data_IF_795690948692
#
_entry.id   IF_795690948692
#
_cell.length_a   1.000
_cell.length_b   1.000
_cell.length_c   1.000
_cell.angle_alpha   90.00
_cell.angle_beta   90.00
_cell.angle_gamma   90.00
#
_symmetry.space_group_name_H-M   'P 1'
#
loop_
_entity.id
_entity.type
_entity.pdbx_description
1 polymer ?
#
# COMPACT_ATOMS: atom_id res chain seq x y z
N UNK A 1 -9.63 -10.48 13.53
CA UNK A 1 -8.02 -11.55 12.88
C UNK A 1 -7.43 -10.38 11.77
N UNK A 2 -6.70 -9.97 12.57
CA UNK A 2 -5.32 -9.07 11.99
C UNK A 2 -4.82 -10.08 10.73
N UNK A 3 -4.67 -9.74 9.31
CA UNK A 3 -3.98 -10.98 9.00
C UNK A 3 -2.59 -10.36 9.07
N UNK A 4 -2.33 -11.82 9.23
CA UNK A 4 -0.54 -12.50 9.32
C UNK A 4 0.08 -11.49 8.74
N UNK A 5 0.63 -10.43 9.10
CA UNK A 5 1.91 -9.99 8.29
C UNK A 5 3.10 -11.16 8.03
N UNK A 6 3.77 -11.39 6.67
CA UNK A 6 4.11 -12.36 6.31
C UNK A 6 5.31 -12.61 7.18
N UNK A 7 5.05 -13.77 8.07
CA UNK A 7 5.80 -13.97 9.45
C UNK A 7 7.03 -13.29 9.22
N UNK A 8 8.42 -12.80 10.20
CA UNK A 8 9.37 -12.95 9.71
C UNK A 8 10.30 -13.91 9.09
N UNK A 9 10.30 -14.52 7.96
CA UNK A 9 10.40 -15.91 7.70
C UNK A 9 12.72 -16.05 7.69
N UNK A 10 12.60 -17.00 9.07
CA UNK A 10 13.83 -16.86 9.59
C UNK A 10 14.38 -16.30 9.56
N UNK A 11 15.24 -15.84 11.37
CA UNK A 11 15.98 -15.56 11.65
C UNK A 11 17.40 -15.99 11.32
N UNK A 12 17.60 -17.18 10.74
CA UNK A 12 18.96 -18.25 10.48
C UNK A 12 19.81 -17.19 9.21
N UNK A 13 19.42 -15.94 8.34
CA UNK A 13 19.84 -15.61 7.61
C UNK A 13 20.28 -13.88 7.42
N UNK A 14 20.60 -13.10 8.30
CA UNK A 14 20.63 -12.23 9.14
C UNK A 14 22.73 -11.35 8.61
N UNK A 15 23.20 -11.25 7.70
CA UNK A 15 24.79 -10.50 7.85
C UNK A 15 24.43 -8.94 7.29
N UNK A 16 25.64 -8.83 7.54
CA UNK A 16 25.97 -7.48 6.97
C UNK A 16 25.58 -7.43 5.34
N UNK A 17 24.59 -6.60 4.54
CA UNK A 17 24.43 -6.66 2.97
C UNK A 17 25.50 -6.01 2.33
N UNK A 18 26.49 -6.81 1.31
CA UNK A 18 27.01 -6.10 0.43
C UNK A 18 26.83 -6.26 -1.17
N UNK A 19 27.29 -5.38 -1.97
CA UNK A 19 27.50 -6.01 -3.33
C UNK A 19 28.09 -7.35 -3.76
N UNK A 20 28.67 -8.14 -3.08
CA UNK A 20 29.72 -9.29 -3.26
C UNK A 20 28.72 -10.31 -2.70
N UNK A 21 28.03 -10.27 -1.55
CA UNK A 21 27.49 -11.20 -0.68
C UNK A 21 26.10 -11.34 -1.51
N UNK A 22 25.94 -10.42 -1.87
CA UNK A 22 24.16 -10.22 -2.53
C UNK A 22 24.16 -10.94 -4.03
N UNK A 23 25.31 -10.62 -4.70
CA UNK A 23 25.81 -11.47 -6.34
C UNK A 23 25.91 -12.83 -5.74
N UNK A 24 26.73 -13.57 -4.19
CA UNK A 24 27.22 -14.60 -4.49
C UNK A 24 25.94 -15.27 -3.85
N UNK A 25 24.70 -14.81 -3.67
CA UNK A 25 23.40 -15.48 -3.21
C UNK A 25 22.71 -16.33 -4.23
N UNK A 26 22.62 -17.68 -4.11
CA UNK A 26 22.30 -18.37 -5.17
C UNK A 26 20.62 -18.33 -5.16
N UNK A 27 19.87 -18.42 -6.45
CA UNK A 27 18.57 -18.84 -6.13
C UNK A 27 18.24 -20.14 -5.64
N UNK A 28 17.35 -20.64 -4.82
CA UNK A 28 16.61 -22.05 -4.76
C UNK A 28 15.44 -21.93 -5.26
N UNK A 29 15.10 -23.10 -5.14
CA UNK A 29 13.56 -23.22 -5.38
C UNK A 29 12.56 -22.79 -4.85
N UNK A 30 12.27 -22.52 -3.63
CA UNK A 30 12.05 -21.78 -2.82
C UNK A 30 12.54 -20.22 -2.52
N UNK A 31 11.32 -18.94 -2.68
CA UNK A 31 12.23 -17.64 -2.63
C UNK A 31 12.40 -17.45 -1.44
N UNK A 32 13.38 -16.74 -0.95
CA UNK A 32 13.82 -16.32 0.37
C UNK A 32 14.57 -14.87 0.89
N UNK A 33 14.66 -14.28 2.08
CA UNK A 33 15.01 -13.11 2.47
C UNK A 33 16.37 -13.33 3.60
N UNK A 34 17.35 -12.32 2.80
CA UNK A 34 18.61 -12.22 3.34
C UNK A 34 18.80 -10.87 3.98
N UNK A 35 18.27 -10.65 5.28
CA UNK A 35 18.39 -9.27 6.29
C UNK A 35 19.57 -8.60 6.59
N UNK A 36 19.32 -7.49 6.65
CA UNK A 36 20.75 -6.52 6.80
C UNK A 36 20.86 -6.29 7.89
N UNK A 37 21.83 -6.49 8.54
CA UNK A 37 22.52 -5.79 10.07
C UNK A 37 22.52 -4.65 10.28
N UNK A 38 22.55 -3.79 9.13
CA UNK A 38 22.93 -2.75 9.61
C UNK A 38 21.61 -1.24 10.10
N UNK A 39 20.61 -1.76 9.04
CA UNK A 39 19.20 -1.13 8.65
C UNK A 39 18.35 -2.30 9.60
N UNK A 40 17.30 -2.07 10.50
CA UNK A 40 16.22 -2.54 10.93
C UNK A 40 15.40 -3.29 9.67
N UNK A 41 14.85 -4.37 9.34
CA UNK A 41 13.29 -4.29 8.25
C UNK A 41 14.09 -4.17 6.74
N UNK A 42 15.42 -4.09 6.83
CA UNK A 42 16.28 -3.81 5.33
C UNK A 42 16.54 -5.31 5.01
N UNK A 43 16.12 -5.59 3.88
CA UNK A 43 16.76 -7.44 3.72
C UNK A 43 16.36 -7.15 1.73
N UNK A 44 17.21 -8.30 1.17
CA UNK A 44 17.04 -8.68 -0.15
C UNK A 44 16.21 -9.91 0.12
N UNK A 45 15.39 -9.73 -1.57
CA UNK A 45 14.45 -10.78 -1.42
C UNK A 45 15.01 -12.02 -2.59
N UNK A 46 15.54 -13.25 -2.76
CA UNK A 46 15.79 -13.98 -4.12
C UNK A 46 14.64 -14.83 -4.38
N UNK A 47 14.25 -14.59 -5.43
CA UNK A 47 13.51 -15.34 -6.11
C UNK A 47 13.36 -16.64 -6.63
N UNK A 48 13.12 -17.73 -7.34
CA UNK A 48 13.68 -18.87 -7.93
C UNK A 48 13.85 -18.87 -9.54
N UNK A 49 13.37 -17.37 -10.03
CA UNK A 49 13.66 -17.23 -11.35
C UNK A 49 15.05 -16.53 -11.20
N UNK A 50 15.69 -16.29 -9.97
CA UNK A 50 17.52 -15.45 -9.98
C UNK A 50 17.19 -14.23 -9.64
N UNK A 51 15.97 -13.37 -9.99
CA UNK A 51 15.38 -12.04 -9.73
C UNK A 51 16.08 -11.70 -8.06
N UNK A 52 16.68 -10.48 -7.76
CA UNK A 52 16.71 -9.80 -6.43
C UNK A 52 15.73 -8.74 -6.64
N UNK A 53 14.98 -8.66 -5.17
CA UNK A 53 14.20 -7.43 -5.35
C UNK A 53 14.92 -6.70 -3.73
N UNK A 54 15.05 -5.41 -3.45
CA UNK A 54 15.72 -4.57 -2.25
C UNK A 54 14.36 -4.61 -1.71
N UNK A 55 13.78 -4.97 -0.59
CA UNK A 55 12.73 -4.61 0.37
C UNK A 55 13.04 -3.90 1.61
N UNK A 56 11.98 -3.31 2.62
CA UNK A 56 12.31 -2.58 3.89
C UNK A 56 11.08 -3.47 4.28
N UNK A 57 11.09 -3.53 5.74
CA UNK A 57 10.01 -3.95 6.46
C UNK A 57 10.12 -2.71 7.42
N UNK A 58 9.01 -1.97 7.90
CA UNK A 58 8.47 -0.56 8.93
C UNK A 58 7.69 -1.34 9.49
N UNK A 59 7.56 -0.27 10.88
CA UNK A 59 6.49 -0.10 11.12
C UNK A 59 5.39 1.32 10.72
N UNK A 60 4.32 1.40 10.68
CA UNK A 60 3.38 2.50 10.45
C UNK A 60 3.37 3.27 11.39
N UNK A 61 2.91 4.52 11.84
CA UNK A 61 2.59 5.18 13.41
C UNK A 61 0.82 4.20 13.91
N UNK A 62 0.10 3.89 12.87
CA UNK A 62 -1.06 2.99 13.34
C UNK A 62 -0.41 1.36 13.83
N UNK A 63 0.98 1.54 14.28
CA UNK A 63 1.62 0.23 14.90
C UNK A 63 1.57 -1.12 13.62
N UNK A 64 0.82 -1.01 12.46
CA UNK A 64 0.85 -1.71 11.72
C UNK A 64 2.32 -2.57 10.96
N UNK A 65 2.90 -3.57 10.96
CA UNK A 65 4.07 -3.85 10.00
C UNK A 65 3.60 -3.96 8.66
N UNK A 66 4.61 -3.22 7.77
CA UNK A 66 4.31 -3.27 6.40
C UNK A 66 5.33 -3.30 5.79
N UNK A 67 5.78 -4.01 4.23
CA UNK A 67 7.10 -4.38 3.78
C UNK A 67 6.90 -3.61 2.17
N UNK A 68 7.74 -2.39 2.32
CA UNK A 68 7.85 -1.67 0.76
C UNK A 68 8.99 -2.20 0.12
N UNK A 69 8.81 -2.07 -1.64
CA UNK A 69 9.78 -2.50 -2.12
C UNK A 69 10.35 -0.81 -2.72
N UNK A 70 12.15 -1.45 -2.56
CA UNK A 70 12.85 -0.22 -2.97
C UNK A 70 13.24 -0.33 -4.26
N UNK A 71 13.66 -1.26 -5.28
CA UNK A 71 13.98 -1.59 -6.06
C UNK A 71 14.20 -3.39 -6.36
N UNK A 72 15.04 -3.53 -7.61
CA UNK A 72 15.84 -4.82 -7.85
C UNK A 72 17.13 -4.63 -8.37
N UNK A 73 17.86 -5.18 -7.53
CA UNK A 73 19.90 -5.57 -7.94
C UNK A 73 19.89 -6.30 -9.20
N UNK A 74 20.78 -5.44 -10.04
CA UNK A 74 21.80 -4.96 -9.62
C UNK A 74 21.58 -3.42 -10.06
N UNK A 75 20.01 -3.18 -10.30
CA UNK A 75 19.75 -1.75 -10.65
C UNK A 75 19.75 -0.51 -9.85
N UNK A 76 19.60 -0.92 -8.39
CA UNK A 76 19.77 -0.32 -7.51
C UNK A 76 20.51 -0.67 -6.72
N UNK A 77 21.51 -0.28 -6.16
CA UNK A 77 22.93 -0.78 -5.42
C UNK A 77 22.54 -0.78 -3.95
N UNK A 78 22.94 -1.55 -3.68
CA UNK A 78 22.92 -2.40 -1.63
C UNK A 78 22.87 -0.82 -0.79
N UNK A 79 24.08 0.22 -1.04
CA UNK A 79 24.05 1.05 -0.30
C UNK A 79 22.94 1.98 -0.13
N UNK A 80 23.02 2.60 -1.58
CA UNK A 80 22.10 3.60 -1.61
C UNK A 80 20.50 2.96 -1.32
N UNK A 81 20.35 1.43 -1.83
CA UNK A 81 19.04 1.09 -1.28
C UNK A 81 18.67 0.90 0.06
N UNK A 82 20.11 1.05 0.75
CA UNK A 82 20.35 1.09 2.44
C UNK A 82 20.07 2.66 2.79
N UNK A 83 20.16 3.74 2.05
CA UNK A 83 19.93 4.72 2.64
C UNK A 83 18.53 5.12 2.30
N UNK A 84 18.17 4.57 1.07
CA UNK A 84 16.53 4.76 0.92
C UNK A 84 16.02 4.08 1.71
N UNK A 85 16.61 3.09 2.93
CA UNK A 85 15.50 2.58 3.72
C UNK A 85 15.61 3.27 4.98
N UNK A 86 16.90 4.05 5.31
CA UNK A 86 16.41 4.13 6.65
C UNK A 86 15.89 5.60 6.31
N UNK A 87 16.14 6.33 5.40
CA UNK A 87 15.04 7.80 4.99
C UNK A 87 13.61 7.13 5.38
N UNK A 88 13.13 6.12 4.48
CA UNK A 88 11.50 5.45 4.43
C UNK A 88 11.47 5.14 5.90
N UNK A 89 11.98 4.16 6.67
CA UNK A 89 11.84 4.41 8.50
C UNK A 89 11.52 5.31 8.77
N UNK A 90 12.40 6.43 9.08
CA UNK A 90 12.56 7.58 9.62
C UNK A 90 11.08 8.45 9.42
N UNK A 91 11.18 8.23 7.86
CA UNK A 91 9.75 9.27 7.13
C UNK A 91 8.34 8.37 8.11
N UNK A 92 8.37 7.41 7.98
CA UNK A 92 7.36 6.85 8.73
C UNK A 92 7.78 6.89 10.06
N UNK A 93 8.42 6.78 11.23
CA UNK A 93 8.48 7.29 11.81
C UNK A 93 7.77 8.35 12.41
N UNK A 94 8.30 9.36 11.62
CA UNK A 94 7.34 10.96 11.53
C UNK A 94 5.87 10.93 11.55
N UNK A 95 5.98 10.01 10.40
CA UNK A 95 4.35 9.79 10.44
C UNK A 95 3.70 10.21 8.63
N UNK A 96 4.46 10.64 7.80
CA UNK A 96 4.78 11.01 6.45
C UNK A 96 4.85 9.52 5.84
N UNK A 97 3.91 8.70 6.24
CA UNK A 97 3.96 7.73 5.33
C UNK A 97 2.65 7.66 4.08
N UNK A 98 3.54 7.84 2.81
CA UNK A 98 2.98 8.11 1.37
C UNK A 98 1.74 6.91 1.37
N UNK A 99 2.07 5.82 1.40
CA UNK A 99 1.08 4.61 1.89
C UNK A 99 -0.57 4.61 2.81
N UNK A 100 0.04 5.33 3.83
CA UNK A 100 -1.15 5.80 4.93
C UNK A 100 -2.11 7.01 3.76
N UNK A 101 -1.46 7.80 3.09
CA UNK A 101 -2.03 8.84 2.08
C UNK A 101 -2.68 7.88 0.99
N UNK A 102 -2.22 7.58 0.41
CA UNK A 102 -2.63 5.93 -0.99
C UNK A 102 -4.21 5.47 0.02
N UNK A 103 -3.79 4.96 0.98
CA UNK A 103 -4.30 3.94 1.73
C UNK A 103 -5.95 4.96 2.47
N UNK A 104 -5.55 6.12 2.50
CA UNK A 104 -6.54 7.41 3.10
C UNK A 104 -7.27 7.63 1.30
N UNK A 105 -6.57 7.77 0.36
CA UNK A 105 -7.19 7.85 -0.87
C UNK A 105 -8.38 6.58 -1.15
N UNK A 106 -7.78 5.54 -0.79
CA UNK A 106 -8.69 4.35 -0.97
C UNK A 106 -9.89 4.30 -0.05
N UNK A 107 -9.89 4.49 0.92
CA UNK A 107 -11.08 4.87 1.52
C UNK A 107 -11.88 5.92 1.35
N UNK A 108 -11.44 7.66 0.34
CA UNK A 108 -12.59 7.98 -0.40
C UNK A 108 -13.46 7.40 -1.23
N UNK A 109 -14.51 6.82 -0.77
CA UNK A 109 -15.52 6.24 -1.82
C UNK A 109 -16.14 6.78 -3.42
N UNK A 110 -15.87 6.03 -3.74
CA UNK A 110 -16.10 6.52 -5.62
C UNK A 110 -17.47 7.27 -5.10
N UNK A 111 -17.93 7.96 -6.29
CA UNK A 111 -19.29 8.48 -6.26
C UNK A 111 -20.54 7.52 -6.29
N UNK A 112 -20.10 6.26 -6.69
CA UNK A 112 -21.06 5.18 -7.21
C UNK A 112 -21.26 4.45 -5.86
N UNK A 113 -20.00 4.19 -5.35
CA UNK A 113 -20.10 3.72 -3.52
C UNK A 113 -20.73 4.83 -2.80
N UNK A 114 -20.88 5.94 -2.77
CA UNK A 114 -21.32 6.93 -2.03
C UNK A 114 -22.90 7.07 -2.23
N UNK A 115 -23.66 6.92 -3.68
CA UNK A 115 -24.18 6.80 -4.06
C UNK A 115 -25.23 5.88 -3.42
N UNK A 116 -24.90 4.34 -3.41
CA UNK A 116 -25.40 3.19 -3.00
C UNK A 116 -25.59 3.89 -1.61
N UNK A 117 -24.97 4.31 -0.57
CA UNK A 117 -25.00 4.95 0.57
C UNK A 117 -25.90 5.69 1.07
N UNK A 118 -25.94 6.97 -0.10
CA UNK A 118 -26.80 7.56 0.60
C UNK A 118 -28.47 7.42 0.09
N UNK A 119 -28.47 6.78 -1.17
CA UNK A 119 -29.62 5.94 -1.68
C UNK A 119 -30.59 5.14 -0.33
N UNK A 120 -29.88 4.20 0.20
CA UNK A 120 -29.87 3.54 0.81
C UNK A 120 -30.16 4.21 2.57
N UNK A 121 -29.86 4.97 2.67
CA UNK A 121 -29.78 5.63 4.63
C UNK A 121 -30.53 7.07 4.14
N UNK A 122 -30.82 7.94 2.82
CA UNK A 122 -31.10 9.32 3.02
C UNK A 122 -32.31 9.19 1.95
N UNK A 123 -32.34 8.44 0.70
CA UNK A 123 -33.72 8.87 -0.46
C UNK A 123 -34.84 7.77 -0.21
N UNK A 124 -34.16 7.15 0.22
CA UNK A 124 -35.56 5.76 0.52
C UNK A 124 -36.20 6.10 1.78
N UNK A 125 -35.71 7.01 2.72
CA UNK A 125 -36.61 6.81 3.70
C UNK A 125 -37.09 8.46 4.21
N UNK A 126 -36.74 9.71 3.35
CA UNK A 126 -37.55 10.81 3.57
C UNK A 126 -37.47 11.29 2.29
N UNK A 127 -37.24 10.98 1.08
CA UNK A 127 -38.21 11.37 -0.13
C UNK A 127 -39.48 10.43 -0.69
N UNK A 128 -39.96 11.33 -1.15
CA UNK A 128 -41.64 10.55 -1.70
C UNK A 128 -40.94 9.85 -3.13
N UNK A 129 -41.81 8.65 -2.82
CA UNK A 129 -41.09 7.34 -3.81
C UNK A 129 -41.09 7.80 -5.31
N UNK A 130 -41.71 8.73 -5.95
CA UNK A 130 -42.14 9.02 -7.57
C UNK A 130 -40.67 9.93 -7.29
N UNK A 131 -40.28 10.58 -6.56
CA UNK A 131 -39.10 11.66 -6.39
C UNK A 131 -37.85 10.86 -6.26
N UNK A 132 -37.93 9.96 -5.37
CA UNK A 132 -36.83 8.67 -5.42
C UNK A 132 -36.38 8.22 -6.81
N UNK A 133 -37.76 7.64 -8.00
CA UNK A 133 -37.59 6.91 -8.80
C UNK A 133 -36.92 7.60 -9.92
N UNK A 134 -37.19 9.22 -10.18
CA UNK A 134 -36.80 9.93 -10.71
C UNK A 134 -35.34 10.34 -10.47
N UNK A 135 -35.04 10.56 -9.50
CA UNK A 135 -33.42 10.87 -8.94
C UNK A 135 -32.32 9.09 -9.29
N UNK A 136 -33.36 7.93 -9.08
CA UNK A 136 -32.50 6.59 -9.31
C UNK A 136 -32.55 6.36 -11.04
N UNK A 137 -33.37 7.31 -11.62
CA UNK A 137 -33.40 6.86 -13.09
C UNK A 137 -32.09 8.03 -13.77
N UNK A 138 -31.84 9.28 -13.11
CA UNK A 138 -30.85 10.30 -13.22
C UNK A 138 -29.76 9.82 -12.86
N UNK A 139 -29.24 8.67 -12.19
CA UNK A 139 -28.19 8.74 -11.39
C UNK A 139 -27.80 7.64 -12.64
N UNK A 140 -28.43 6.45 -12.99
CA UNK A 140 -28.41 5.58 -13.57
C UNK A 140 -28.26 5.53 -14.89
N UNK A 141 -28.70 6.92 -15.90
CA UNK A 141 -29.00 6.99 -17.20
C UNK A 141 -27.90 8.18 -17.64
N UNK A 142 -27.44 9.23 -16.76
CA UNK A 142 -26.82 10.24 -16.85
C UNK A 142 -25.38 10.38 -15.70
N UNK A 143 -25.22 10.04 -14.62
CA UNK A 143 -24.46 10.65 -13.56
C UNK A 143 -23.46 9.63 -12.98
N UNK A 144 -23.84 7.89 -13.75
CA UNK A 144 -23.19 6.57 -13.05
C UNK A 144 -21.77 6.14 -13.89
N UNK A 145 -22.45 6.32 -15.69
CA UNK A 145 -21.58 6.04 -16.84
C UNK A 145 -20.44 7.21 -16.77
N UNK A 146 -20.72 8.70 -16.26
CA UNK A 146 -19.75 9.60 -16.81
C UNK A 146 -18.97 10.14 -15.41
N UNK A 147 -19.68 9.23 -14.02
CA UNK A 147 -19.05 10.15 -12.72
C UNK A 147 -18.99 8.60 -11.58
N UNK A 148 -19.88 7.51 -11.72
CA UNK A 148 -19.45 6.66 -10.86
C UNK A 148 -18.26 6.27 -10.44
N UNK A 149 -17.10 6.01 -10.83
CA UNK A 149 -16.02 5.42 -10.94
C UNK A 149 -14.57 6.11 -10.78
N UNK A 150 -15.22 8.08 -10.19
CA UNK A 150 -14.65 8.64 -9.75
C UNK A 150 -14.37 8.77 -8.24
N UNK A 151 -13.23 9.47 -7.72
CA UNK A 151 -13.22 9.40 -6.46
C UNK A 151 -13.92 10.89 -6.26
N UNK A 152 -14.38 11.02 -5.31
CA UNK A 152 -14.62 12.00 -4.34
C UNK A 152 -13.98 13.09 -3.67
N UNK A 153 -13.76 13.82 -4.28
CA UNK A 153 -12.36 15.07 -3.70
C UNK A 153 -13.45 16.04 -2.51
N UNK A 154 -12.66 15.70 -1.48
CA UNK A 154 -13.51 16.84 -0.47
C UNK A 154 -12.32 17.94 -0.64
N UNK A 155 -12.86 18.90 -0.84
CA UNK A 155 -12.21 20.15 -0.96
C UNK A 155 -13.47 20.86 0.19
N UNK A 156 -12.40 21.93 0.97
CA UNK A 156 -13.16 22.47 1.93
C UNK A 156 -14.13 23.25 1.05
N UNK A 157 -15.04 23.34 0.84
CA UNK A 157 -16.09 24.70 0.68
C UNK A 157 -16.60 25.47 1.64
N UNK A 158 -15.54 26.32 2.32
CA UNK A 158 -15.60 27.29 3.15
C UNK A 158 -17.17 28.30 2.75
N UNK A 159 -17.91 28.17 3.29
CA UNK A 159 -19.23 29.57 2.84
C UNK A 159 -19.06 30.24 4.66
#
# INVERSE_FOLDING_TARGET
MLPVGDPVPNAKRKQKLTKAIVTALKAEAKEYSVWDTLVEGFHVRIFPSGSRKLYVYYRSKRGQSRRRPLGAFPLLQIDEARDQARSFVLAAKAGSDLYAERDALKRVPTLAAFWELHWSDHVTVKKAPRSAESDETLWRRHLKSAFGDKFIEFRDIRR
#
